data_IF_409734157331
#
_entry.id   IF_409734157331
#
_cell.length_a   1.000
_cell.length_b   1.000
_cell.length_c   1.000
_cell.angle_alpha   90.00
_cell.angle_beta   90.00
_cell.angle_gamma   90.00
#
_symmetry.space_group_name_H-M   'P 1'
#
loop_
_entity.id
_entity.type
_entity.pdbx_description
1 polymer ?
#
# COMPACT_ATOMS: atom_id res chain seq x y z
N UNK A 1 2.30 45.48 -19.13
CA UNK A 1 1.94 44.17 -18.89
C UNK A 1 1.99 43.33 -17.86
N UNK A 2 0.90 43.61 -17.07
CA UNK A 2 0.58 42.75 -15.71
C UNK A 2 0.46 41.46 -15.73
N UNK A 3 0.97 41.30 -14.53
CA UNK A 3 -0.43 40.65 -13.67
C UNK A 3 0.38 38.80 -13.19
N UNK A 4 0.87 38.68 -11.77
CA UNK A 4 0.66 37.61 -10.73
C UNK A 4 1.87 37.12 -10.38
N UNK A 5 2.01 37.05 -9.37
CA UNK A 5 3.26 36.51 -8.31
C UNK A 5 2.46 36.49 -6.79
N UNK A 6 2.33 35.42 -6.48
CA UNK A 6 2.19 35.29 -4.99
C UNK A 6 1.22 36.04 -4.24
N UNK A 7 0.05 35.27 -4.14
CA UNK A 7 -0.77 34.95 -2.51
C UNK A 7 -0.47 33.48 -2.00
N UNK A 8 0.05 32.86 -1.41
CA UNK A 8 -0.37 31.71 -0.38
C UNK A 8 -1.11 32.23 0.14
N UNK A 9 -2.67 31.53 -0.08
CA UNK A 9 -3.66 31.57 1.01
C UNK A 9 -3.84 29.75 1.68
N UNK A 10 -4.12 30.20 2.72
CA UNK A 10 -3.51 28.82 3.51
C UNK A 10 -5.40 28.40 3.59
N UNK A 11 -5.85 27.91 2.94
CA UNK A 11 -7.15 27.20 3.12
C UNK A 11 -7.84 26.49 5.01
N UNK A 12 -7.71 27.64 6.24
CA UNK A 12 -8.18 27.26 6.93
C UNK A 12 -9.72 26.72 6.73
N UNK A 13 -9.97 25.49 6.72
CA UNK A 13 -11.18 24.94 6.76
C UNK A 13 -12.44 25.70 7.80
N UNK A 14 -13.01 26.32 7.02
CA UNK A 14 -14.49 26.94 8.00
C UNK A 14 -15.21 25.68 8.33
N UNK A 15 -15.27 25.60 8.87
CA UNK A 15 -16.73 24.46 9.74
C UNK A 15 -17.86 25.55 10.33
N UNK A 16 -18.52 25.26 9.03
CA UNK A 16 -19.87 25.89 9.12
C UNK A 16 -20.78 24.79 10.18
N UNK A 17 -21.03 25.38 11.69
CA UNK A 17 -21.95 24.49 12.51
C UNK A 17 -23.04 25.78 12.28
N UNK A 18 -23.98 24.60 11.68
CA UNK A 18 -25.45 25.15 11.11
C UNK A 18 -25.93 24.89 12.59
N UNK A 19 -26.70 25.53 13.42
CA UNK A 19 -27.44 25.54 14.76
C UNK A 19 -29.26 25.58 14.30
N UNK A 20 -29.11 24.27 14.00
CA UNK A 20 -30.72 24.22 13.61
C UNK A 20 -31.83 24.36 14.81
N UNK A 21 -32.69 25.64 14.77
CA UNK A 21 -33.98 26.18 16.03
C UNK A 21 -34.68 24.69 15.99
N UNK A 22 -34.58 24.27 17.24
CA UNK A 22 -35.94 23.14 17.44
C UNK A 22 -37.25 23.93 17.31
N UNK A 23 -38.42 23.59 16.58
CA UNK A 23 -39.30 23.87 16.38
C UNK A 23 -40.25 22.42 16.65
N UNK A 24 -40.99 22.09 17.54
CA UNK A 24 -41.67 21.03 18.26
C UNK A 24 -42.76 21.10 17.77
N UNK A 25 -42.98 19.41 17.34
CA UNK A 25 -44.48 19.02 16.58
C UNK A 25 -44.35 17.56 17.36
N UNK A 26 -44.99 17.58 18.18
CA UNK A 26 -45.26 16.19 18.67
C UNK A 26 -46.50 15.74 18.38
N UNK A 27 -46.22 14.20 17.98
CA UNK A 27 -47.11 13.32 18.41
C UNK A 27 -46.66 11.94 16.99
N UNK A 28 -46.12 11.20 17.87
CA UNK A 28 -46.50 9.36 17.77
C UNK A 28 -44.81 8.60 18.10
N UNK A 29 -45.39 8.06 19.19
CA UNK A 29 -44.33 7.22 19.76
C UNK A 29 -44.12 6.53 18.82
N UNK A 30 -42.45 6.58 18.75
CA UNK A 30 -41.38 5.32 18.06
C UNK A 30 -39.72 5.32 19.10
N UNK A 31 -40.07 4.76 20.62
CA UNK A 31 -38.85 4.94 21.00
C UNK A 31 -37.87 4.00 20.42
N UNK A 32 -37.74 3.40 19.36
CA UNK A 32 -36.42 2.82 18.55
C UNK A 32 -35.24 3.83 17.69
N UNK A 33 -35.16 4.87 18.14
CA UNK A 33 -34.32 5.49 16.91
C UNK A 33 -33.12 5.74 18.16
N UNK A 34 -32.64 4.55 18.78
CA UNK A 34 -31.79 4.08 19.46
C UNK A 34 -30.90 2.83 18.75
N UNK A 35 -29.95 2.74 19.34
CA UNK A 35 -28.56 0.95 18.95
C UNK A 35 -29.80 0.13 18.69
N UNK A 36 -29.66 -0.08 17.64
CA UNK A 36 -30.93 -1.23 16.79
C UNK A 36 -30.14 -2.92 16.86
N UNK A 37 -30.10 -4.00 17.21
CA UNK A 37 -30.18 -5.01 15.99
C UNK A 37 -30.81 -5.42 14.90
N UNK A 38 -30.37 -5.94 13.85
CA UNK A 38 -31.48 -6.48 12.99
C UNK A 38 -30.84 -7.56 12.23
N UNK A 39 -31.91 -8.47 12.18
CA UNK A 39 -31.90 -9.86 11.56
C UNK A 39 -32.60 -9.95 10.59
N UNK A 40 -33.53 -8.72 10.38
CA UNK A 40 -34.65 -9.00 9.12
C UNK A 40 -34.69 -8.04 8.76
N UNK A 41 -35.75 -7.58 7.36
CA UNK A 41 -36.28 -6.36 7.18
C UNK A 41 -36.72 -5.71 8.23
N UNK A 42 -38.14 -6.52 9.05
CA UNK A 42 -38.88 -5.98 9.74
C UNK A 42 -38.09 -5.39 10.76
N UNK A 43 -36.88 -5.42 11.60
CA UNK A 43 -36.40 -4.72 12.51
C UNK A 43 -35.88 -3.39 11.57
N UNK A 44 -35.08 -3.26 10.54
CA UNK A 44 -35.20 -2.07 9.68
C UNK A 44 -36.29 -1.32 9.62
N UNK A 45 -37.72 -1.68 9.44
CA UNK A 45 -38.70 -0.98 8.67
C UNK A 45 -39.27 -0.74 10.46
N UNK A 46 -38.95 -0.98 11.60
CA UNK A 46 -38.96 -0.17 13.09
C UNK A 46 -37.99 1.01 13.14
N UNK A 47 -37.07 1.48 12.17
CA UNK A 47 -36.46 2.61 11.84
C UNK A 47 -36.66 3.56 10.82
N UNK A 48 -37.94 3.05 10.08
CA UNK A 48 -38.29 4.04 9.11
C UNK A 48 -39.20 5.52 9.54
N UNK A 49 -39.21 5.62 10.65
CA UNK A 49 -39.80 6.61 11.26
C UNK A 49 -38.20 7.58 11.82
N UNK A 50 -37.12 6.88 12.07
CA UNK A 50 -36.23 7.50 12.72
C UNK A 50 -35.24 8.39 11.08
N UNK A 51 -35.31 9.77 11.71
CA UNK A 51 -34.09 10.57 10.39
C UNK A 51 -32.75 10.29 11.03
N UNK A 52 -32.92 9.79 12.12
CA UNK A 52 -31.46 9.74 12.90
C UNK A 52 -31.94 8.66 14.18
N UNK A 53 -30.66 7.44 13.92
CA UNK A 53 -30.62 6.86 14.92
C UNK A 53 -29.05 7.05 15.62
N UNK A 54 -29.88 6.86 17.19
CA UNK A 54 -28.42 7.84 17.88
C UNK A 54 -28.03 6.67 18.44
N UNK A 55 -26.66 5.86 18.05
CA UNK A 55 -26.22 4.49 18.86
C UNK A 55 -26.23 3.57 17.11
N UNK A 56 -25.55 2.56 17.49
CA UNK A 56 -25.09 1.58 16.23
C UNK A 56 -26.36 0.68 15.75
N UNK A 57 -25.93 0.31 14.76
CA UNK A 57 -26.94 -0.82 13.85
C UNK A 57 -26.19 -1.90 14.06
N UNK A 58 -26.67 -2.70 14.33
CA UNK A 58 -25.73 -4.31 14.58
C UNK A 58 -26.15 -5.40 13.73
N UNK A 59 -25.59 -5.88 12.42
CA UNK A 59 -26.17 -6.83 11.88
C UNK A 59 -26.09 -8.17 12.76
N UNK A 60 -27.04 -9.11 12.82
CA UNK A 60 -27.13 -10.01 13.43
C UNK A 60 -25.87 -11.04 12.83
N UNK A 61 -25.76 -12.41 13.63
CA UNK A 61 -25.10 -13.57 12.38
C UNK A 61 -25.82 -14.25 11.59
N UNK A 62 -27.05 -13.76 12.57
CA UNK A 62 -28.79 -14.71 11.40
C UNK A 62 -29.22 -13.85 10.77
N UNK A 63 -28.78 -12.46 10.48
CA UNK A 63 -29.10 -11.83 9.80
C UNK A 63 -29.60 -12.05 8.32
N UNK A 64 -31.06 -11.97 7.41
CA UNK A 64 -31.35 -12.84 6.64
C UNK A 64 -31.97 -11.80 5.42
N UNK A 65 -31.69 -11.99 4.02
CA UNK A 65 -32.21 -11.74 3.12
C UNK A 65 -31.90 -10.40 2.35
N UNK A 66 -32.94 -9.41 2.07
CA UNK A 66 -32.95 -7.65 1.97
C UNK A 66 -32.99 -6.82 2.91
N UNK A 67 -32.28 -6.55 3.11
CA UNK A 67 -32.06 -5.33 4.46
C UNK A 67 -32.06 -3.61 4.06
N UNK A 68 -33.42 -2.81 4.08
CA UNK A 68 -33.13 -1.36 3.68
C UNK A 68 -33.49 -0.83 4.31
N UNK A 69 -32.46 0.20 4.93
CA UNK A 69 -32.71 1.59 5.84
C UNK A 69 -33.52 2.36 5.56
N UNK A 70 -34.76 2.14 5.27
CA UNK A 70 -35.67 3.58 4.49
C UNK A 70 -35.86 4.36 5.67
N UNK A 71 -35.89 5.68 5.05
CA UNK A 71 -36.37 6.72 6.11
C UNK A 71 -34.92 7.23 7.04
N UNK A 72 -33.95 6.35 7.00
CA UNK A 72 -32.79 6.83 8.13
C UNK A 72 -31.98 7.59 6.76
N UNK A 73 -31.59 8.98 7.61
CA UNK A 73 -30.73 9.83 7.02
C UNK A 73 -29.23 10.00 7.26
N UNK A 74 -29.16 9.59 8.92
CA UNK A 74 -28.13 10.05 10.28
C UNK A 74 -28.12 8.13 10.91
N UNK A 75 -27.14 8.27 10.70
CA UNK A 75 -26.26 7.05 11.92
C UNK A 75 -25.28 7.69 12.74
N UNK A 76 -25.64 8.07 14.28
CA UNK A 76 -24.76 8.90 15.18
C UNK A 76 -24.35 7.81 15.88
N UNK A 77 -23.69 6.97 14.90
CA UNK A 77 -23.04 5.32 15.89
C UNK A 77 -22.46 4.77 14.12
N UNK A 78 -22.14 3.56 14.57
CA UNK A 78 -21.67 2.51 13.75
C UNK A 78 -22.82 1.64 12.81
N UNK A 79 -22.54 1.23 11.70
CA UNK A 79 -23.47 0.27 11.07
C UNK A 79 -22.01 -1.20 11.40
N UNK A 80 -22.49 -2.13 11.97
CA UNK A 80 -21.39 -3.03 12.62
C UNK A 80 -22.07 -4.64 12.18
N UNK A 81 -21.58 -5.71 11.65
CA UNK A 81 -21.72 -6.62 12.08
C UNK A 81 -21.46 -7.65 13.60
N UNK A 82 -22.37 -8.38 14.09
CA UNK A 82 -22.21 -9.59 15.01
C UNK A 82 -20.71 -10.44 14.32
N UNK A 83 -19.66 -10.93 15.14
CA UNK A 83 -18.69 -11.93 15.25
C UNK A 83 -19.28 -12.58 14.12
N UNK A 84 -18.82 -12.69 12.83
CA UNK A 84 -18.89 -13.52 11.87
C UNK A 84 -17.76 -14.43 11.41
N UNK A 85 -17.80 -15.50 11.19
CA UNK A 85 -16.54 -16.49 11.07
C UNK A 85 -16.46 -17.24 9.62
N UNK A 86 -15.49 -16.39 8.67
CA UNK A 86 -15.57 -17.23 7.19
C UNK A 86 -14.25 -18.12 7.72
N UNK A 87 -14.77 -19.39 7.19
CA UNK A 87 -14.10 -20.88 6.92
C UNK A 87 -13.26 -20.58 6.16
N UNK A 88 -13.89 -20.18 4.51
CA UNK A 88 -13.27 -20.26 3.44
C UNK A 88 -12.20 -18.98 2.92
N UNK A 89 -11.61 -18.31 4.09
CA UNK A 89 -10.92 -17.42 3.63
C UNK A 89 -9.73 -17.70 2.77
N UNK A 90 -9.31 -17.05 1.72
CA UNK A 90 -7.73 -17.15 1.44
C UNK A 90 -7.17 -16.38 2.49
N UNK A 91 -6.24 -16.67 2.89
CA UNK A 91 -5.10 -15.85 3.56
C UNK A 91 -4.71 -14.88 2.65
N UNK A 92 -4.64 -13.79 2.73
CA UNK A 92 -4.87 -12.72 2.88
C UNK A 92 -2.86 -12.35 3.24
N UNK A 93 -1.58 -12.54 2.16
CA UNK A 93 -0.92 -12.95 2.85
C UNK A 93 -0.12 -11.65 3.30
N UNK A 94 -0.31 -12.06 4.71
CA UNK A 94 0.61 -11.00 5.42
C UNK A 94 1.71 -10.07 4.92
N UNK A 95 1.44 -8.98 4.92
CA UNK A 95 2.61 -8.07 4.38
C UNK A 95 3.23 -7.59 6.05
N UNK A 96 4.20 -7.81 6.28
CA UNK A 96 4.50 -7.46 7.72
C UNK A 96 5.24 -5.81 7.71
N UNK A 97 3.70 -5.34 8.55
CA UNK A 97 4.05 -3.67 8.29
C UNK A 97 2.44 -2.88 8.64
N UNK A 98 1.60 -3.44 8.21
CA UNK A 98 0.04 -2.45 8.68
C UNK A 98 -0.15 -3.47 9.77
N UNK A 99 -0.93 -1.79 10.46
CA UNK A 99 -1.46 -1.73 11.59
C UNK A 99 -2.86 -1.81 11.36
N UNK A 100 -3.78 -2.82 10.66
CA UNK A 100 -5.08 -2.95 10.93
C UNK A 100 -5.17 -5.51 10.91
N UNK A 101 -5.68 -5.38 11.76
CA UNK A 101 -6.35 -6.59 11.76
C UNK A 101 -5.66 -8.00 12.49
N UNK A 102 -5.19 -8.10 13.60
CA UNK A 102 -5.36 -9.45 13.94
C UNK A 102 -6.59 -10.03 14.54
N UNK A 103 -6.82 -10.78 12.69
CA UNK A 103 -7.48 -11.92 12.57
C UNK A 103 -7.32 -13.18 13.50
N UNK A 104 -7.66 -13.59 14.26
CA UNK A 104 -7.62 -15.01 14.72
C UNK A 104 -7.57 -16.34 13.30
N UNK A 105 -6.15 -16.53 12.71
CA UNK A 105 -6.15 -17.31 11.71
C UNK A 105 -6.88 -18.85 12.54
N UNK A 106 -7.78 -19.39 11.90
CA UNK A 106 -8.29 -20.77 12.30
C UNK A 106 -7.04 -21.38 11.99
N UNK A 107 -6.31 -22.36 12.65
CA UNK A 107 -5.23 -23.38 12.01
C UNK A 107 -6.21 -24.49 11.81
N UNK A 108 -5.98 -24.76 10.93
CA UNK A 108 -6.74 -26.69 10.67
C UNK A 108 -6.61 -27.73 11.42
N UNK A 109 -7.03 -26.83 12.63
CA UNK A 109 -7.63 -27.61 13.72
C UNK A 109 -8.81 -28.29 14.17
N UNK A 110 -9.06 -29.13 13.76
CA UNK A 110 -10.60 -30.06 13.50
C UNK A 110 -11.45 -30.14 15.21
N UNK A 111 -10.45 -29.82 16.04
CA UNK A 111 -11.21 -29.80 18.01
C UNK A 111 -11.56 -28.45 18.07
N UNK A 112 -10.93 -27.08 17.14
CA UNK A 112 -12.02 -26.10 17.52
C UNK A 112 -13.78 -26.03 16.90
N UNK A 113 -13.76 -27.03 16.53
CA UNK A 113 -15.19 -26.61 15.83
C UNK A 113 -16.17 -26.81 16.70
N UNK A 114 -16.40 -26.89 17.99
CA UNK A 114 -17.53 -27.49 19.08
C UNK A 114 -18.06 -26.46 19.64
N UNK A 115 -17.00 -25.05 19.53
CA UNK A 115 -17.55 -23.91 20.59
C UNK A 115 -18.30 -22.94 19.60
N UNK A 116 -17.84 -22.70 18.18
CA UNK A 116 -18.99 -21.84 17.40
C UNK A 116 -19.96 -22.32 16.42
N UNK A 117 -20.89 -22.94 17.09
CA UNK A 117 -22.10 -23.17 16.74
C UNK A 117 -22.53 -21.95 15.35
N UNK A 118 -23.00 -22.51 14.00
CA UNK A 118 -23.50 -21.55 13.22
C UNK A 118 -23.64 -19.78 13.02
N UNK A 119 -22.41 -18.99 13.40
CA UNK A 119 -21.69 -17.71 13.24
C UNK A 119 -21.31 -17.78 11.86
N UNK A 120 -21.95 -18.47 10.44
CA UNK A 120 -21.22 -18.07 9.22
C UNK A 120 -21.90 -17.31 8.69
N UNK A 121 -22.99 -16.20 8.74
CA UNK A 121 -23.41 -14.76 8.74
C UNK A 121 -23.66 -14.66 7.39
N UNK A 122 -24.58 -16.53 6.21
CA UNK A 122 -24.67 -16.66 4.52
C UNK A 122 -25.87 -15.73 4.42
N UNK A 123 -26.57 -15.50 5.35
CA UNK A 123 -28.20 -14.97 5.19
C UNK A 123 -28.81 -13.88 4.42
N UNK A 124 -27.33 -12.76 4.93
CA UNK A 124 -27.39 -11.35 4.38
C UNK A 124 -27.12 -11.22 3.14
N UNK A 125 -27.96 -10.90 2.08
CA UNK A 125 -27.84 -10.60 0.49
C UNK A 125 -27.85 -9.50 -0.02
N UNK A 126 -28.12 -8.19 0.58
CA UNK A 126 -28.33 -6.63 0.36
C UNK A 126 -28.53 -5.93 2.02
N UNK A 127 -27.75 -4.94 1.58
CA UNK A 127 -27.67 -3.78 2.55
C UNK A 127 -27.94 -2.66 1.56
N UNK A 128 -28.94 -1.67 1.89
CA UNK A 128 -29.37 -0.63 1.52
C UNK A 128 -29.62 0.47 2.04
N UNK A 129 -29.65 1.71 2.22
CA UNK A 129 -29.76 3.34 2.71
C UNK A 129 -30.32 4.53 2.12
N UNK A 130 -31.56 3.95 1.33
CA UNK A 130 -31.17 4.81 -0.52
C UNK A 130 -31.48 6.25 0.31
N UNK A 131 -31.45 6.52 1.76
CA UNK A 131 -31.68 8.17 1.96
C UNK A 131 -30.65 8.49 3.27
N UNK A 132 -30.08 7.44 2.86
CA UNK A 132 -28.55 7.73 4.44
C UNK A 132 -27.19 8.59 3.93
N UNK A 133 -27.23 9.47 4.58
CA UNK A 133 -25.92 10.50 4.57
C UNK A 133 -24.78 10.55 5.02
N UNK A 134 -24.64 10.39 6.73
CA UNK A 134 -23.81 10.02 6.84
C UNK A 134 -23.60 8.86 8.12
N UNK A 135 -22.52 8.20 8.48
CA UNK A 135 -22.56 7.82 9.58
C UNK A 135 -20.98 8.24 10.34
N UNK A 136 -21.49 8.64 11.92
CA UNK A 136 -20.61 9.29 12.63
C UNK A 136 -19.48 8.62 13.16
N UNK A 137 -19.04 7.00 13.00
CA UNK A 137 -18.32 6.12 13.66
C UNK A 137 -18.39 5.35 12.26
N UNK A 138 -17.99 3.70 12.33
CA UNK A 138 -17.60 3.69 10.85
C UNK A 138 -18.78 2.34 10.61
N UNK A 139 -18.77 1.90 9.19
CA UNK A 139 -18.93 1.33 8.28
C UNK A 139 -18.94 -0.32 8.20
N UNK A 140 -18.77 -0.96 8.96
CA UNK A 140 -18.11 -2.32 9.19
C UNK A 140 -18.74 -3.76 8.29
N UNK A 141 -18.53 -4.25 7.33
CA UNK A 141 -19.36 -5.39 6.48
C UNK A 141 -18.26 -6.49 6.93
N UNK A 142 -18.35 -7.08 8.02
CA UNK A 142 -16.88 -8.07 7.88
C UNK A 142 -17.75 -9.42 7.57
N UNK A 143 -16.95 -10.49 7.22
CA UNK A 143 -17.37 -12.03 6.94
C UNK A 143 -18.42 -12.45 6.50
N UNK A 144 -19.33 -11.57 5.32
CA UNK A 144 -20.74 -12.11 5.00
C UNK A 144 -20.37 -12.49 3.78
N UNK A 145 -20.17 -14.32 4.01
CA UNK A 145 -20.17 -14.92 2.62
C UNK A 145 -21.35 -14.87 1.47
N UNK A 146 -22.63 -14.13 2.05
CA UNK A 146 -23.83 -14.35 0.89
C UNK A 146 -23.98 -12.89 0.63
N UNK A 147 -23.56 -11.55 0.74
CA UNK A 147 -23.69 -10.60 0.79
C UNK A 147 -23.12 -9.88 -1.00
N UNK A 148 -24.50 -10.13 -1.47
CA UNK A 148 -24.30 -9.69 -2.94
C UNK A 148 -24.56 -7.87 -2.91
N UNK A 149 -24.90 -7.33 -2.32
CA UNK A 149 -25.58 -6.13 -2.85
C UNK A 149 -24.85 -4.69 -1.71
N UNK A 150 -24.19 -4.03 -1.33
CA UNK A 150 -24.25 -2.81 -0.64
C UNK A 150 -24.75 -1.27 -1.59
N UNK A 151 -25.51 -0.67 -1.22
CA UNK A 151 -26.07 0.55 -1.59
C UNK A 151 -26.51 1.82 -0.66
N UNK A 152 -25.96 2.67 -0.65
CA UNK A 152 -26.06 4.36 0.12
C UNK A 152 -25.63 5.13 -1.10
N UNK A 153 -26.49 5.62 -2.33
CA UNK A 153 -26.27 6.41 -3.17
C UNK A 153 -26.78 8.11 -2.58
N UNK A 154 -26.46 8.15 -1.54
CA UNK A 154 -26.75 9.57 -0.84
C UNK A 154 -25.26 9.81 0.38
N UNK A 155 -25.12 8.59 0.89
CA UNK A 155 -23.68 8.74 1.80
C UNK A 155 -22.94 9.48 1.19
N UNK A 156 -22.53 10.65 2.13
CA UNK A 156 -21.55 11.60 1.60
C UNK A 156 -20.28 11.30 2.77
N UNK A 157 -20.31 11.01 4.04
CA UNK A 157 -19.12 11.10 4.91
C UNK A 157 -19.40 9.96 5.99
N UNK A 158 -18.31 8.90 6.03
CA UNK A 158 -17.89 7.96 7.18
C UNK A 158 -17.08 8.82 8.20
N UNK A 159 -17.30 9.01 9.58
CA UNK A 159 -16.22 9.76 10.04
C UNK A 159 -14.76 9.03 10.35
N UNK A 160 -15.43 7.36 10.61
CA UNK A 160 -14.02 6.81 10.87
C UNK A 160 -13.99 5.97 9.13
N UNK A 161 -13.71 4.44 10.06
CA UNK A 161 -13.69 3.16 8.22
C UNK A 161 -15.09 2.68 8.04
N UNK A 162 -14.68 2.75 6.75
CA UNK A 162 -15.64 1.76 5.58
C UNK A 162 -14.60 0.56 5.38
N UNK A 163 -15.21 -0.60 6.00
CA UNK A 163 -14.53 -1.58 5.84
C UNK A 163 -15.43 -2.84 5.25
N UNK A 164 -15.26 -3.56 3.98
CA UNK A 164 -16.19 -4.43 3.45
C UNK A 164 -14.58 -5.62 3.37
N UNK A 165 -14.55 -6.54 4.12
CA UNK A 165 -13.92 -7.68 4.27
C UNK A 165 -14.76 -8.82 4.52
N UNK A 166 -13.85 -9.78 3.59
CA UNK A 166 -14.64 -11.50 3.46
C UNK A 166 -15.79 -11.25 2.77
N UNK A 167 -16.27 -10.65 2.15
CA UNK A 167 -17.23 -10.27 1.20
C UNK A 167 -17.48 -11.20 -0.32
N UNK A 168 -17.22 -12.21 -0.38
CA UNK A 168 -16.27 -12.74 -1.55
C UNK A 168 -17.79 -12.75 -2.67
N UNK A 169 -18.97 -12.74 -2.34
CA UNK A 169 -20.27 -12.76 -3.02
C UNK A 169 -20.60 -11.39 -3.88
N UNK A 170 -19.67 -10.53 -3.34
CA UNK A 170 -20.25 -9.24 -3.60
C UNK A 170 -20.25 -8.25 -4.89
N UNK A 171 -21.24 -8.52 -5.19
CA UNK A 171 -21.50 -8.20 -6.98
C UNK A 171 -21.32 -6.74 -7.10
N UNK A 172 -22.12 -5.63 -6.47
CA UNK A 172 -23.16 -3.95 -6.72
C UNK A 172 -22.05 -3.18 -5.47
N UNK A 173 -21.51 -2.11 -5.06
CA UNK A 173 -20.84 -1.63 -4.19
C UNK A 173 -21.44 0.35 -4.29
N UNK A 174 -22.45 0.50 -4.13
CA UNK A 174 -22.35 2.09 -4.87
C UNK A 174 -22.72 2.81 -3.43
N UNK A 175 -21.69 3.66 -3.83
CA UNK A 175 -21.20 4.83 -2.86
C UNK A 175 -20.69 6.09 -3.27
N UNK A 176 -21.48 6.76 -4.27
CA UNK A 176 -21.03 7.66 -5.34
C UNK A 176 -20.88 8.70 -5.07
N UNK A 177 -21.53 9.07 -3.53
CA UNK A 177 -21.25 10.33 -2.97
C UNK A 177 -20.53 10.53 -2.17
N UNK A 178 -19.78 9.41 -1.90
CA UNK A 178 -18.76 9.09 -0.08
C UNK A 178 -17.81 10.38 -0.84
N UNK A 179 -17.98 11.16 -0.23
CA UNK A 179 -16.72 12.57 -0.19
C UNK A 179 -15.44 12.45 0.78
N UNK A 180 -15.90 11.94 1.77
CA UNK A 180 -14.44 10.99 2.80
C UNK A 180 -14.69 10.13 3.80
N UNK A 181 -13.98 9.31 4.42
CA UNK A 181 -13.65 8.54 5.03
C UNK A 181 -12.35 8.65 6.32
N UNK A 182 -12.35 8.08 6.98
CA UNK A 182 -10.88 8.18 7.69
C UNK A 182 -10.09 7.07 7.01
N UNK A 183 -10.27 5.70 7.12
CA UNK A 183 -9.76 4.36 6.52
C UNK A 183 -11.10 4.00 5.44
N UNK A 184 -10.82 3.03 3.99
CA UNK A 184 -11.55 2.49 3.28
C UNK A 184 -10.82 1.28 2.87
N UNK A 185 -11.34 0.30 3.04
CA UNK A 185 -11.04 -1.07 3.61
C UNK A 185 -12.22 -2.27 2.47
N UNK A 186 -11.44 -2.08 1.11
CA UNK A 186 -12.24 -3.35 0.60
C UNK A 186 -11.11 -4.81 0.23
N UNK A 187 -11.41 -5.79 0.91
CA UNK A 187 -10.90 -7.03 0.65
C UNK A 187 -11.74 -7.97 0.77
N UNK A 188 -10.78 -9.13 0.39
CA UNK A 188 -11.53 -10.46 -0.09
C UNK A 188 -13.28 -10.29 -0.80
N UNK A 189 -12.99 -9.59 -1.80
CA UNK A 189 -14.58 -9.17 -3.12
C UNK A 189 -14.04 -9.72 -4.76
N UNK A 190 -14.06 -10.60 -4.22
CA UNK A 190 -13.51 -11.95 -5.69
C UNK A 190 -14.77 -11.62 -6.41
N UNK A 191 -16.19 -11.06 -6.69
CA UNK A 191 -17.21 -11.31 -7.67
C UNK A 191 -17.18 -9.78 -7.79
N UNK A 192 -16.54 -8.67 -6.91
CA UNK A 192 -16.68 -7.15 -7.52
C UNK A 192 -16.04 -6.84 -8.19
N UNK A 193 -16.77 -6.55 -9.67
CA UNK A 193 -16.12 -6.17 -11.22
C UNK A 193 -15.87 -5.04 -11.76
N UNK A 194 -16.61 -3.87 -10.73
CA UNK A 194 -16.40 -2.39 -11.03
C UNK A 194 -16.06 -1.79 -9.54
N UNK A 195 -15.81 -0.91 -9.63
CA UNK A 195 -15.50 0.07 -8.24
C UNK A 195 -15.60 1.06 -8.85
N UNK A 196 -16.54 2.52 -8.53
CA UNK A 196 -16.90 3.91 -8.64
C UNK A 196 -17.03 4.40 -7.61
N UNK A 197 -15.80 5.32 -7.13
CA UNK A 197 -15.88 6.17 -6.32
C UNK A 197 -15.35 7.36 -6.80
N UNK A 198 -16.44 8.16 -7.58
CA UNK A 198 -16.23 9.29 -7.97
C UNK A 198 -15.77 10.86 -7.08
N UNK A 199 -16.80 10.67 -5.99
CA UNK A 199 -16.59 11.68 -5.15
C UNK A 199 -15.03 11.52 -4.11
N UNK A 200 -14.71 10.20 -3.82
CA UNK A 200 -14.43 10.41 -2.64
C UNK A 200 -12.78 10.78 -2.95
N UNK A 201 -12.34 12.16 -2.46
CA UNK A 201 -11.14 12.77 -2.32
C UNK A 201 -10.09 12.82 -1.23
N UNK A 202 -10.90 12.30 -0.12
CA UNK A 202 -10.33 12.41 1.37
C UNK A 202 -10.13 11.41 2.28
N UNK A 203 -9.18 10.77 2.54
CA UNK A 203 -9.20 9.40 3.02
C UNK A 203 -7.39 10.17 3.68
N UNK A 204 -7.78 9.70 5.09
CA UNK A 204 -6.49 10.50 5.90
C UNK A 204 -6.05 9.21 6.78
N UNK A 205 -6.37 7.95 6.83
CA UNK A 205 -5.95 6.98 7.45
C UNK A 205 -5.16 5.70 6.11
N UNK A 206 -6.17 4.51 5.93
CA UNK A 206 -5.32 3.55 5.12
C UNK A 206 -6.87 3.48 3.52
N UNK A 207 -6.54 3.36 2.77
CA UNK A 207 -6.86 3.15 1.50
C UNK A 207 -7.10 1.65 1.07
N UNK A 208 -6.97 1.04 1.07
CA UNK A 208 -6.69 -0.73 0.77
C UNK A 208 -7.89 -1.41 -0.58
N UNK A 209 -7.54 -1.52 -1.33
CA UNK A 209 -8.28 -2.64 -2.45
C UNK A 209 -7.42 -3.96 -2.44
N UNK A 210 -7.56 -5.35 -1.80
CA UNK A 210 -6.87 -6.66 -1.73
C UNK A 210 -8.15 -7.59 -1.86
N UNK A 211 -7.38 -8.53 -3.28
CA UNK A 211 -8.27 -9.33 -3.78
C UNK A 211 -9.39 -9.40 -4.51
N UNK A 212 -9.94 -8.67 -5.07
CA UNK A 212 -10.77 -7.82 -5.79
C UNK A 212 -10.88 -8.41 -7.28
N UNK A 213 -12.23 -9.12 -7.81
CA UNK A 213 -12.52 -8.71 -9.29
C UNK A 213 -12.52 -7.66 -10.38
N UNK A 214 -12.27 -6.58 -10.24
CA UNK A 214 -11.78 -5.50 -10.69
C UNK A 214 -11.69 -5.62 -12.59
N UNK A 215 -12.26 -5.59 -13.33
CA UNK A 215 -12.36 -5.50 -14.64
C UNK A 215 -12.26 -4.62 -15.93
N UNK A 216 -12.12 -3.46 -15.25
CA UNK A 216 -11.80 -2.22 -16.13
C UNK A 216 -10.24 -1.93 -16.09
N UNK A 217 -9.95 -2.41 -17.55
CA UNK A 217 -8.64 -1.84 -17.73
C UNK A 217 -7.83 -1.26 -16.88
N UNK A 218 -8.27 -0.07 -16.56
CA UNK A 218 -7.82 1.07 -15.96
C UNK A 218 -8.33 2.08 -14.98
N UNK A 219 -8.01 2.20 -13.43
CA UNK A 219 -8.35 2.06 -12.83
C UNK A 219 -7.69 3.75 -12.25
N UNK A 220 -8.74 5.06 -11.51
CA UNK A 220 -8.04 6.08 -11.39
C UNK A 220 -8.30 6.52 -10.18
N UNK A 221 -7.38 7.16 -9.38
CA UNK A 221 -7.56 7.86 -7.74
C UNK A 221 -6.69 9.50 -7.44
N UNK A 222 -7.88 9.81 -7.15
CA UNK A 222 -7.66 11.31 -6.93
C UNK A 222 -8.03 11.63 -5.19
N UNK A 223 -7.04 11.84 -4.80
CA UNK A 223 -6.89 12.01 -3.14
C UNK A 223 -6.02 13.55 -3.14
N UNK A 224 -7.05 14.16 -2.47
CA UNK A 224 -6.20 15.44 -1.81
C UNK A 224 -5.49 15.78 -0.80
N UNK A 225 -5.51 14.71 -0.04
CA UNK A 225 -5.02 14.96 1.65
C UNK A 225 -3.96 14.06 1.64
N UNK A 226 -3.43 14.05 3.01
CA UNK A 226 -2.46 13.09 3.42
C UNK A 226 -3.13 11.60 3.75
N UNK A 227 -2.40 10.51 3.08
CA UNK A 227 -2.99 9.52 3.04
C UNK A 227 -2.01 8.32 4.05
N UNK A 228 -2.40 8.00 4.70
CA UNK A 228 -1.24 7.28 6.22
C UNK A 228 -0.71 5.95 5.12
N UNK A 229 -1.38 5.40 4.61
CA UNK A 229 -1.34 3.98 3.82
C UNK A 229 -2.50 4.05 2.75
N UNK A 230 -1.53 3.69 1.54
CA UNK A 230 -2.14 3.18 0.21
C UNK A 230 -1.47 2.23 -0.19
N UNK A 231 -2.87 1.07 -0.36
CA UNK A 231 -2.71 -0.24 -0.31
C UNK A 231 -3.55 -1.24 -1.49
N UNK A 232 -2.43 -1.33 -2.46
CA UNK A 232 -2.96 -2.01 -3.39
C UNK A 232 -2.82 -3.82 -3.87
N UNK A 233 -3.60 -4.95 -4.03
CA UNK A 233 -3.26 -6.12 -4.45
C UNK A 233 -4.26 -7.29 -4.68
N UNK A 234 -4.04 -8.28 -5.15
CA UNK A 234 -4.97 -9.04 -5.80
C UNK A 234 -5.59 -8.87 -6.68
N UNK A 235 -5.73 -7.77 -7.63
CA UNK A 235 -6.52 -7.43 -8.70
C UNK A 235 -5.76 -8.05 -10.24
N UNK A 236 -6.44 -9.00 -10.79
CA UNK A 236 -5.80 -10.32 -11.12
C UNK A 236 -6.17 -9.42 -12.95
N UNK A 237 -7.00 -8.90 -12.77
CA UNK A 237 -7.75 -8.55 -14.00
C UNK A 237 -7.21 -6.86 -14.72
N UNK A 238 -6.63 -6.44 -13.64
CA UNK A 238 -6.27 -4.26 -13.74
C UNK A 238 -4.92 -4.41 -14.91
N UNK A 239 -5.04 -4.02 -15.46
CA UNK A 239 -3.53 -3.67 -15.89
C UNK A 239 -3.54 -2.30 -16.48
N UNK A 240 -3.65 -1.37 -16.19
CA UNK A 240 -3.75 0.34 -15.76
C UNK A 240 -3.88 0.65 -13.90
N UNK A 241 -3.38 1.46 -13.40
CA UNK A 241 -3.60 1.82 -12.13
C UNK A 241 -2.52 3.30 -11.97
N UNK A 242 -3.55 4.43 -11.73
CA UNK A 242 -2.94 5.82 -11.33
C UNK A 242 -3.34 6.48 -10.02
N UNK A 243 -2.45 6.90 -9.99
CA UNK A 243 -2.97 7.86 -8.17
C UNK A 243 -2.25 8.91 -8.56
N UNK A 244 -3.17 10.05 -7.77
CA UNK A 244 -2.70 11.34 -7.56
C UNK A 244 -3.22 11.69 -5.81
N UNK A 245 -2.21 11.77 -5.47
CA UNK A 245 -2.65 12.26 -4.14
C UNK A 245 -0.96 13.17 -3.47
N UNK A 246 -1.16 13.71 -2.49
CA UNK A 246 0.00 14.66 -2.03
C UNK A 246 1.18 13.93 -1.65
N UNK A 247 0.67 13.60 0.04
CA UNK A 247 1.61 13.13 0.61
C UNK A 247 0.90 11.50 0.56
N UNK A 248 1.71 10.55 0.52
CA UNK A 248 1.57 9.06 1.14
C UNK A 248 2.50 8.58 1.86
N UNK A 249 2.11 7.98 3.41
CA UNK A 249 3.29 7.44 3.99
C UNK A 249 3.62 5.93 3.84
N UNK A 250 2.86 5.23 3.19
CA UNK A 250 3.41 3.69 2.54
C UNK A 250 2.08 3.89 1.35
N UNK A 251 2.90 3.44 0.00
CA UNK A 251 2.54 3.63 -0.99
C UNK A 251 2.59 2.02 -0.93
N UNK A 252 1.66 0.88 -1.06
CA UNK A 252 2.36 -0.13 -1.38
C UNK A 252 1.45 -1.15 -2.79
N UNK A 253 1.72 -1.66 -3.47
CA UNK A 253 1.33 -1.98 -4.85
C UNK A 253 1.88 -3.24 -5.34
N UNK A 254 1.27 -4.00 -5.46
CA UNK A 254 1.48 -6.12 -5.74
C UNK A 254 0.13 -6.38 -7.14
N UNK A 255 1.50 -5.85 -8.14
CA UNK A 255 0.64 -6.13 -9.19
C UNK A 255 0.43 -7.94 -9.65
N UNK A 256 0.23 -7.91 -10.59
CA UNK A 256 -0.81 -9.42 -11.36
C UNK A 256 0.35 -10.11 -12.57
N UNK A 257 1.68 -9.21 -12.38
CA UNK A 257 2.55 -9.48 -13.76
C UNK A 257 2.07 -8.53 -14.90
N UNK A 258 1.11 -7.78 -15.12
CA UNK A 258 1.37 -7.12 -16.06
C UNK A 258 0.29 -6.22 -15.88
N UNK A 259 0.25 -5.83 -14.25
CA UNK A 259 -0.37 -4.04 -13.98
C UNK A 259 1.01 -3.08 -14.40
N UNK A 260 0.45 -1.75 -15.23
CA UNK A 260 0.78 -1.03 -15.65
C UNK A 260 0.62 -0.17 -14.48
N UNK A 261 1.50 0.66 -13.06
CA UNK A 261 1.55 1.47 -12.25
C UNK A 261 1.83 2.55 -13.09
N UNK A 262 0.92 3.84 -12.43
CA UNK A 262 1.79 4.85 -13.33
C UNK A 262 1.38 5.91 -11.76
N UNK A 263 2.02 6.49 -10.90
CA UNK A 263 1.85 7.49 -9.99
C UNK A 263 1.60 8.85 -10.86
N UNK A 264 1.02 9.47 -11.68
CA UNK A 264 0.89 11.24 -12.10
C UNK A 264 0.51 12.31 -11.08
N UNK A 265 0.70 13.45 -11.37
CA UNK A 265 0.16 14.41 -10.63
C UNK A 265 0.96 15.63 -10.96
N UNK A 266 -0.25 16.87 -11.24
CA UNK A 266 0.17 18.26 -11.61
C UNK A 266 0.19 19.20 -10.89
N UNK A 267 -0.18 18.82 -9.36
CA UNK A 267 0.38 19.37 -7.95
C UNK A 267 2.17 19.44 -7.91
N UNK A 268 2.23 20.29 -7.27
CA UNK A 268 3.26 21.35 -7.10
C UNK A 268 3.74 20.27 -5.53
N UNK A 269 4.47 19.28 -5.34
CA UNK A 269 5.42 18.70 -4.08
C UNK A 269 4.21 17.18 -3.92
N UNK A 270 4.51 16.32 -4.66
CA UNK A 270 3.89 14.65 -4.60
C UNK A 270 5.24 14.08 -3.13
N UNK A 271 4.83 13.74 -1.91
CA UNK A 271 5.95 12.95 -1.25
C UNK A 271 5.44 11.39 -0.72
N UNK A 272 5.99 10.29 -0.95
CA UNK A 272 6.01 9.05 -0.71
C UNK A 272 6.89 9.03 0.51
N UNK A 273 6.40 8.50 1.61
CA UNK A 273 7.77 7.89 2.64
C UNK A 273 8.15 6.73 2.29
N UNK A 274 7.26 5.53 1.75
CA UNK A 274 7.49 4.25 1.31
C UNK A 274 6.73 4.12 0.36
N UNK A 275 7.54 3.48 -0.95
CA UNK A 275 6.89 2.89 -2.08
C UNK A 275 7.12 1.74 -2.26
N UNK A 276 6.44 0.65 -2.03
CA UNK A 276 6.65 -0.79 -2.40
C UNK A 276 6.26 -0.89 -3.34
N UNK A 277 6.83 -1.37 -4.22
CA UNK A 277 6.10 -2.25 -5.45
C UNK A 277 6.59 -3.63 -5.85
N UNK A 278 5.80 -4.25 -6.64
CA UNK A 278 5.98 -5.97 -6.54
C UNK A 278 5.00 -6.29 -7.25
N UNK A 279 5.55 -7.46 -8.46
CA UNK A 279 4.28 -7.95 -9.53
C UNK A 279 4.12 -6.94 -10.55
N UNK A 280 4.59 -5.90 -10.50
CA UNK A 280 3.96 -4.89 -11.35
C UNK A 280 4.47 -5.21 -12.86
N UNK A 281 4.37 -5.19 -14.29
CA UNK A 281 4.63 -5.39 -15.36
C UNK A 281 4.87 -3.99 -16.01
N UNK A 282 4.88 -2.97 -15.65
CA UNK A 282 5.56 -1.44 -16.11
C UNK A 282 5.52 -0.57 -14.86
N UNK A 283 6.23 0.47 -14.94
CA UNK A 283 6.59 1.37 -13.61
C UNK A 283 6.60 2.52 -14.22
N UNK A 284 6.03 3.54 -14.25
CA UNK A 284 5.77 5.00 -14.25
C UNK A 284 6.01 5.92 -13.22
N UNK A 285 6.71 6.79 -12.92
CA UNK A 285 6.90 7.54 -11.93
C UNK A 285 6.85 9.47 -13.07
N UNK A 286 5.85 10.19 -12.23
CA UNK A 286 6.07 11.45 -12.24
C UNK A 286 6.51 12.26 -11.54
N UNK A 287 6.80 13.74 -11.46
CA UNK A 287 7.07 14.40 -10.50
C UNK A 287 7.31 14.28 -9.10
N UNK A 288 7.79 13.29 -8.29
CA UNK A 288 7.59 13.08 -7.14
C UNK A 288 9.16 12.98 -5.99
N UNK A 289 8.73 13.04 -5.05
CA UNK A 289 9.94 12.98 -4.07
C UNK A 289 9.26 11.21 -3.20
N UNK A 290 10.61 10.63 -2.79
CA UNK A 290 10.01 9.20 -2.16
C UNK A 290 11.15 8.86 -0.92
N UNK A 291 11.40 8.80 -0.01
CA UNK A 291 12.07 8.78 0.83
C UNK A 291 12.80 6.98 0.77
N UNK A 292 11.57 6.24 0.84
CA UNK A 292 12.49 4.64 0.78
C UNK A 292 11.38 4.43 -0.52
N UNK A 293 12.17 3.82 -1.74
CA UNK A 293 12.09 3.05 -2.92
C UNK A 293 12.27 1.38 -2.55
N UNK A 294 11.39 0.49 -2.88
CA UNK A 294 11.63 -0.99 -2.81
C UNK A 294 10.86 -1.41 -4.05
N UNK A 295 11.58 -2.25 -4.95
CA UNK A 295 11.40 -2.54 -6.17
C UNK A 295 11.84 -4.01 -6.17
N UNK A 296 10.77 -4.96 -6.01
CA UNK A 296 11.09 -6.55 -5.37
C UNK A 296 9.65 -7.40 -6.45
N UNK A 297 10.51 -8.29 -7.12
CA UNK A 297 9.88 -9.52 -7.55
C UNK A 297 8.87 -8.70 -8.44
N UNK A 298 9.57 -8.04 -9.68
CA UNK A 298 8.73 -7.32 -10.90
C UNK A 298 9.04 -8.03 -11.75
N UNK A 299 8.19 -7.99 -12.88
CA UNK A 299 8.19 -8.67 -14.72
C UNK A 299 9.14 -7.43 -15.17
N UNK A 300 9.08 -6.52 -14.80
CA UNK A 300 9.92 -5.32 -15.68
C UNK A 300 11.50 -5.69 -16.28
N UNK A 301 11.57 -5.03 -17.48
CA UNK A 301 12.88 -5.06 -17.97
C UNK A 301 13.73 -4.01 -18.00
N UNK A 302 13.35 -3.00 -17.63
CA UNK A 302 13.87 -1.49 -17.61
C UNK A 302 13.16 -0.75 -16.34
N UNK A 303 14.19 -0.69 -15.73
CA UNK A 303 12.86 0.95 -14.55
C UNK A 303 13.77 1.77 -14.79
N UNK A 304 13.14 2.72 -14.62
CA UNK A 304 13.13 4.55 -15.22
C UNK A 304 12.64 5.04 -13.76
N UNK A 305 13.60 5.83 -13.17
CA UNK A 305 13.75 6.89 -12.29
C UNK A 305 13.58 7.83 -12.55
N UNK A 306 13.20 8.80 -13.82
CA UNK A 306 13.45 10.07 -13.71
C UNK A 306 12.53 10.79 -13.44
N UNK A 307 11.01 10.28 -12.96
CA UNK A 307 10.11 11.09 -12.12
C UNK A 307 10.44 11.63 -11.11
N UNK A 308 11.57 11.03 -10.44
CA UNK A 308 11.79 10.63 -8.82
C UNK A 308 12.85 12.07 -8.64
N UNK A 309 12.14 12.73 -7.67
CA UNK A 309 12.91 14.40 -7.73
C UNK A 309 14.00 14.03 -6.33
N UNK A 310 13.46 13.06 -5.49
CA UNK A 310 14.24 13.26 -4.27
C UNK A 310 14.58 11.43 -3.87
N UNK A 311 15.55 10.94 -3.48
CA UNK A 311 15.71 9.73 -2.93
C UNK A 311 16.45 9.39 -1.48
N UNK A 312 16.13 8.67 -0.79
CA UNK A 312 17.33 8.55 0.45
C UNK A 312 17.52 6.78 0.33
N UNK A 313 16.68 5.69 0.29
CA UNK A 313 16.73 4.65 0.48
C UNK A 313 15.63 3.81 -0.74
N UNK A 314 16.94 2.86 -1.79
CA UNK A 314 16.44 2.70 -2.92
C UNK A 314 16.77 1.17 -2.82
N UNK A 315 16.22 0.51 -3.24
CA UNK A 315 15.78 -1.39 -2.79
C UNK A 315 15.77 -2.06 -3.89
N UNK A 316 16.09 -2.72 -5.16
CA UNK A 316 15.79 -3.27 -5.87
C UNK A 316 16.46 -4.67 -5.90
N UNK A 317 15.34 -5.21 -5.56
CA UNK A 317 15.52 -7.07 -5.40
C UNK A 317 14.82 -7.93 -6.59
N UNK A 318 15.17 -8.57 -6.78
CA UNK A 318 14.25 -10.03 -7.22
C UNK A 318 13.53 -9.89 -8.39
N UNK A 319 14.07 -8.52 -9.29
CA UNK A 319 13.39 -8.51 -10.57
C UNK A 319 14.27 -9.40 -11.49
N UNK A 320 13.59 -10.52 -11.37
CA UNK A 320 14.23 -11.38 -12.56
C UNK A 320 14.19 -10.99 -14.18
N UNK A 321 13.86 -10.54 -14.19
CA UNK A 321 13.50 -10.24 -16.18
C UNK A 321 14.45 -8.61 -16.14
N UNK A 322 14.83 -7.82 -14.73
CA UNK A 322 15.07 -6.45 -15.04
C UNK A 322 16.80 -6.79 -15.77
N UNK A 323 17.16 -5.95 -16.39
CA UNK A 323 18.55 -5.83 -17.77
C UNK A 323 18.94 -4.18 -17.25
N UNK A 324 18.05 -3.29 -17.07
CA UNK A 324 18.64 -2.11 -17.39
C UNK A 324 17.80 -1.30 -15.97
N UNK A 325 18.63 0.21 -15.71
CA UNK A 325 17.87 0.59 -14.17
C UNK A 325 18.42 2.04 -14.81
N UNK A 326 17.62 3.41 -14.99
CA UNK A 326 17.79 4.74 -15.32
C UNK A 326 17.38 5.08 -14.09
N UNK A 327 18.74 5.83 -13.41
CA UNK A 327 18.77 5.88 -12.45
C UNK A 327 18.14 7.55 -12.62
N UNK A 328 17.39 8.13 -11.24
CA UNK A 328 16.83 9.58 -11.16
C UNK A 328 18.35 10.72 -11.43
N UNK A 329 17.57 11.10 -12.59
CA UNK A 329 18.69 12.64 -12.84
C UNK A 329 18.06 13.71 -11.72
N UNK A 330 19.00 14.20 -11.01
CA UNK A 330 18.22 15.47 -10.07
C UNK A 330 19.40 16.43 -10.80
N UNK A 331 19.01 17.65 -11.80
CA UNK A 331 18.99 18.73 -12.16
C UNK A 331 19.66 19.84 -11.46
N UNK A 332 20.95 20.31 -10.76
CA UNK A 332 21.35 21.32 -10.10
C UNK A 332 20.12 21.90 -9.66
N UNK A 333 19.08 21.77 -9.03
CA UNK A 333 18.28 22.86 -8.39
C UNK A 333 19.00 24.37 -7.97
N UNK A 334 19.70 24.90 -8.95
CA UNK A 334 19.90 26.78 -8.41
C UNK A 334 19.21 27.06 -7.95
N UNK A 335 18.48 27.41 -6.96
CA UNK A 335 17.48 28.23 -6.40
C UNK A 335 16.69 27.46 -4.93
N UNK A 336 16.51 25.85 -4.78
CA UNK A 336 16.22 25.11 -3.48
C UNK A 336 16.65 24.16 -2.65
N UNK A 337 18.15 24.20 -2.58
CA UNK A 337 19.01 23.83 -1.72
C UNK A 337 18.43 22.31 -1.07
N UNK A 338 17.82 21.70 -1.42
CA UNK A 338 17.91 19.96 -1.25
C UNK A 338 18.69 18.93 -2.30
N UNK A 339 19.89 19.05 -1.41
CA UNK A 339 20.63 18.02 -2.46
C UNK A 339 20.17 16.67 -2.15
N UNK A 340 19.66 15.65 -3.08
CA UNK A 340 19.71 13.92 -2.95
C UNK A 340 20.19 13.89 -1.37
N UNK A 341 19.73 13.42 -0.49
CA UNK A 341 20.31 12.70 1.08
C UNK A 341 20.52 11.10 1.09
N UNK A 342 21.02 10.47 -0.08
CA UNK A 342 21.37 9.13 0.20
C UNK A 342 21.80 8.56 1.50
N UNK A 343 20.64 7.38 1.46
CA UNK A 343 21.33 6.47 2.60
C UNK A 343 21.81 5.76 2.62
N UNK A 344 20.65 4.99 2.30
CA UNK A 344 20.65 3.25 1.85
C UNK A 344 21.03 3.02 -0.01
N UNK A 345 21.65 2.06 -0.31
CA UNK A 345 21.38 1.85 -1.70
C UNK A 345 21.75 -0.10 -1.88
N UNK A 346 20.64 -0.80 -2.35
CA UNK A 346 20.94 -2.33 -2.26
C UNK A 346 20.42 -2.75 -3.21
N UNK A 347 21.24 -3.58 -4.52
CA UNK A 347 20.56 -4.22 -5.56
C UNK A 347 20.95 -5.46 -5.52
N UNK A 348 19.73 -6.50 -5.34
CA UNK A 348 20.21 -7.89 -4.85
C UNK A 348 19.46 -8.93 -5.86
N UNK A 349 19.52 -9.88 -6.27
CA UNK A 349 18.80 -10.94 -7.21
C UNK A 349 18.41 -10.45 -8.14
N UNK A 350 19.06 -10.01 -8.90
CA UNK A 350 18.83 -9.37 -10.54
C UNK A 350 19.52 -9.81 -11.56
N UNK A 351 19.05 -11.52 -11.96
CA UNK A 351 20.27 -12.43 -12.65
C UNK A 351 20.61 -11.80 -13.80
N UNK A 352 20.00 -11.19 -14.17
CA UNK A 352 20.02 -10.19 -16.49
C UNK A 352 20.81 -9.19 -16.02
N UNK A 353 20.56 -7.99 -14.97
CA UNK A 353 21.16 -6.96 -15.11
C UNK A 353 22.80 -7.08 -15.02
N UNK A 354 22.96 -7.11 -16.06
CA UNK A 354 24.52 -7.15 -16.46
C UNK A 354 24.96 -5.57 -17.33
N UNK A 355 26.21 -6.02 -18.14
CA UNK A 355 27.02 -4.73 -17.95
C UNK A 355 26.62 -3.67 -18.90
N UNK A 356 25.25 -3.14 -18.44
CA UNK A 356 25.23 -1.85 -19.30
C UNK A 356 23.86 -1.09 -18.66
N UNK A 357 23.90 -0.19 -18.27
CA UNK A 357 22.45 0.64 -17.88
C UNK A 357 22.02 0.60 -16.40
N UNK A 358 22.92 0.70 -15.66
CA UNK A 358 22.48 1.99 -14.13
C UNK A 358 23.65 2.94 -14.82
N UNK A 359 22.62 4.01 -15.11
CA UNK A 359 23.22 5.69 -15.31
C UNK A 359 23.20 6.33 -14.08
N UNK A 360 24.08 6.67 -13.57
CA UNK A 360 23.86 8.01 -12.85
C UNK A 360 24.38 9.10 -13.57
N UNK A 361 24.28 10.29 -14.14
CA UNK A 361 24.62 11.46 -14.18
C UNK A 361 24.44 12.68 -13.45
N UNK A 362 23.94 12.47 -12.07
CA UNK A 362 23.37 13.05 -10.83
C UNK A 362 24.52 14.05 -11.02
N UNK A 363 24.46 15.32 -10.59
CA UNK A 363 25.27 16.28 -9.81
C UNK A 363 24.52 17.21 -9.00
N UNK A 364 24.71 16.99 -7.44
CA UNK A 364 26.03 16.08 -7.07
C UNK A 364 25.94 14.65 -7.20
N UNK A 365 27.22 14.55 -7.17
CA UNK A 365 27.17 12.65 -6.77
C UNK A 365 26.55 12.12 -5.45
N UNK A 366 27.09 10.75 -5.60
CA UNK A 366 26.16 9.78 -4.48
C UNK A 366 26.82 10.08 -3.39
N UNK A 367 26.43 11.03 -2.21
CA UNK A 367 27.12 11.37 -1.02
C UNK A 367 26.91 10.59 0.15
N UNK A 368 27.52 10.31 1.51
CA UNK A 368 26.90 9.73 2.53
C UNK A 368 26.37 8.89 3.02
N UNK A 369 26.75 7.74 2.07
CA UNK A 369 25.67 6.32 2.63
C UNK A 369 25.86 5.72 3.72
N UNK A 370 24.84 5.63 4.36
CA UNK A 370 24.67 4.25 5.27
C UNK A 370 25.44 2.96 5.08
N UNK A 371 24.51 2.37 3.72
CA UNK A 371 24.73 0.99 3.56
C UNK A 371 24.45 1.23 1.53
N UNK A 372 25.45 0.23 1.67
CA UNK A 372 25.60 -0.11 0.12
C UNK A 372 25.92 -1.72 -0.09
N UNK A 373 24.95 -1.87 -0.78
CA UNK A 373 25.07 -3.12 -1.24
C UNK A 373 24.39 -3.96 -2.20
N UNK A 374 25.53 -4.84 -2.56
CA UNK A 374 25.28 -5.41 -4.52
C UNK A 374 25.87 -6.84 -4.36
N UNK A 375 24.46 -7.31 -5.01
CA UNK A 375 25.13 -8.68 -5.07
C UNK A 375 24.46 -8.97 -6.24
N UNK A 376 25.44 -9.91 -7.30
CA UNK A 376 24.44 -10.22 -9.13
C UNK A 376 25.77 -10.62 -10.25
N UNK A 377 25.24 -10.97 -11.14
CA UNK A 377 26.41 -10.80 -12.19
C UNK A 377 26.84 -9.25 -12.83
N UNK A 378 27.60 -8.64 -11.69
CA UNK A 378 27.87 -7.39 -12.52
C UNK A 378 29.28 -6.99 -12.81
N UNK A 379 29.72 -6.74 -13.56
CA UNK A 379 31.16 -6.66 -14.39
C UNK A 379 31.91 -5.44 -13.80
N UNK A 380 32.91 -4.99 -13.94
CA UNK A 380 33.86 -3.61 -13.61
C UNK A 380 33.21 -2.52 -14.12
N UNK A 381 32.99 -2.89 -15.34
CA UNK A 381 32.24 -1.39 -16.04
C UNK A 381 31.02 -1.12 -15.44
N UNK A 382 30.35 -1.58 -14.58
CA UNK A 382 28.66 -1.99 -14.08
C UNK A 382 29.64 -0.34 -12.62
N UNK A 383 30.84 -1.12 -11.99
CA UNK A 383 30.96 -0.01 -11.17
C UNK A 383 31.66 1.23 -11.09
N UNK A 384 31.83 1.59 -12.33
CA UNK A 384 32.99 2.54 -13.11
C UNK A 384 31.54 4.25 -12.96
N UNK A 385 30.64 3.66 -13.40
CA UNK A 385 29.29 4.14 -13.97
C UNK A 385 28.41 4.51 -12.69
N UNK A 386 28.55 3.80 -11.82
CA UNK A 386 28.12 4.17 -10.34
C UNK A 386 28.76 5.10 -9.27
N UNK A 387 29.94 4.56 -9.10
CA UNK A 387 31.27 5.12 -8.67
C UNK A 387 31.50 6.38 -8.80
N UNK A 388 30.48 7.45 -9.09
CA UNK A 388 30.59 8.74 -8.16
C UNK A 388 30.90 9.01 -6.43
N UNK A 389 30.66 8.05 -6.10
CA UNK A 389 30.33 7.96 -4.62
C UNK A 389 31.12 8.52 -3.93
N UNK A 390 31.25 9.62 -3.34
CA UNK A 390 32.06 10.47 -2.27
C UNK A 390 32.51 9.74 -1.58
N UNK A 391 31.19 9.21 -0.57
CA UNK A 391 31.78 8.18 0.92
C UNK A 391 30.59 7.17 1.37
N UNK A 392 31.11 6.42 1.78
CA UNK A 392 30.30 5.14 2.59
C UNK A 392 31.04 4.73 4.14
N UNK A 393 29.78 5.36 4.75
CA UNK A 393 29.76 5.62 6.42
C UNK A 393 29.99 3.95 7.19
N UNK A 394 28.74 3.39 6.63
CA UNK A 394 28.29 2.21 6.85
C UNK A 394 29.05 0.76 6.07
N UNK A 395 27.84 0.31 6.01
CA UNK A 395 28.31 -1.23 5.33
C UNK A 395 28.63 -0.74 3.75
N UNK A 396 29.68 -2.01 3.28
CA UNK A 396 30.14 -2.05 1.73
C UNK A 396 30.02 -3.53 2.11
N UNK A 397 29.02 -4.21 1.32
CA UNK A 397 29.06 -5.46 0.94
C UNK A 397 28.98 -5.52 -0.80
N UNK A 398 29.68 -5.77 -1.40
CA UNK A 398 29.73 -6.70 -2.92
C UNK A 398 29.93 -7.78 -3.48
N UNK A 399 29.14 -8.38 -3.69
CA UNK A 399 29.67 -9.93 -4.25
C UNK A 399 29.03 -10.04 -5.71
N UNK A 400 30.04 -10.26 -6.49
CA UNK A 400 29.65 -10.38 -8.32
C UNK A 400 29.73 -11.88 -8.14
N UNK A 401 29.07 -12.32 -8.92
CA UNK A 401 28.98 -13.60 -10.20
C UNK A 401 29.75 -13.62 -11.33
N UNK A 402 30.04 -12.15 -11.56
CA UNK A 402 30.56 -12.73 -12.80
C UNK A 402 32.19 -13.07 -12.97
N UNK A 403 33.01 -13.77 -13.73
CA UNK A 403 33.93 -14.00 -14.40
C UNK A 403 35.31 -13.21 -14.45
N UNK A 404 35.17 -12.02 -14.72
CA UNK A 404 36.12 -11.02 -14.95
C UNK A 404 35.92 -9.86 -13.70
N UNK A 405 35.34 -10.28 -12.56
CA UNK A 405 35.32 -9.11 -11.28
C UNK A 405 35.89 -9.30 -10.59
N UNK A 406 36.61 -8.32 -10.14
CA UNK A 406 38.13 -8.51 -8.96
C UNK A 406 37.44 -6.88 -8.13
N UNK A 407 37.78 -7.37 -6.49
CA UNK A 407 38.07 -6.66 -6.00
C UNK A 407 38.76 -4.97 -5.96
N UNK A 408 39.68 -5.11 -6.87
CA UNK A 408 40.87 -3.98 -6.89
C UNK A 408 40.44 -2.78 -7.05
N UNK A 409 38.88 -2.33 -8.02
CA UNK A 409 39.09 -0.70 -7.93
C UNK A 409 38.40 -0.54 -6.49
N UNK A 410 37.16 -1.01 -5.93
CA UNK A 410 36.64 -1.28 -4.59
C UNK A 410 38.41 -1.21 -3.37
N UNK A 411 38.67 -2.15 -3.17
CA UNK A 411 39.69 -1.96 -2.14
C UNK A 411 40.81 -0.69 -2.24
N UNK A 412 41.10 0.25 -3.59
CA UNK A 412 41.22 1.41 -3.47
C UNK A 412 40.64 2.30 -3.23
N UNK A 413 39.32 2.18 -3.24
CA UNK A 413 38.18 2.65 -2.54
C UNK A 413 38.57 2.88 -1.64
N UNK A 414 39.12 1.59 -0.46
CA UNK A 414 39.12 1.52 0.80
C UNK A 414 39.99 1.70 0.92
N UNK A 415 41.31 1.87 0.75
CA UNK A 415 42.53 2.67 0.89
C UNK A 415 42.37 3.84 0.87
N UNK A 416 41.71 4.88 0.27
CA UNK A 416 41.65 6.25 0.22
C UNK A 416 40.43 6.66 1.08
N UNK A 417 39.75 5.87 1.68
CA UNK A 417 38.69 6.65 3.11
C UNK A 417 37.74 6.61 2.34
N UNK A 418 37.14 6.57 0.88
CA UNK A 418 35.87 6.74 0.43
C UNK A 418 35.25 5.57 1.27
N UNK A 419 35.27 4.39 1.17
CA UNK A 419 34.82 3.19 1.74
C UNK A 419 34.99 2.71 3.34
N UNK A 420 34.00 3.84 4.30
CA UNK A 420 34.82 3.68 5.59
C UNK A 420 34.32 3.00 6.77
N UNK A 421 33.40 2.37 6.78
CA UNK A 421 32.64 1.14 7.42
C UNK A 421 33.17 0.03 7.22
N UNK A 422 32.26 -1.07 7.48
CA UNK A 422 32.82 -2.46 7.48
C UNK A 422 32.46 -2.71 5.69
N UNK A 423 33.51 -3.07 5.62
CA UNK A 423 33.67 -3.67 4.28
C UNK A 423 34.04 -5.30 3.80
N UNK A 424 33.70 -5.90 2.59
CA UNK A 424 33.44 -6.75 2.18
C UNK A 424 33.04 -6.88 0.44
N UNK A 425 34.11 -7.74 0.22
CA UNK A 425 34.13 -7.79 -1.84
C UNK A 425 34.32 -9.44 -2.06
N UNK A 426 33.54 -9.53 -2.88
CA UNK A 426 33.30 -11.02 -2.86
C UNK A 426 33.61 -11.10 -4.69
N UNK A 427 34.58 -11.50 -5.24
CA UNK A 427 34.56 -11.59 -6.96
C UNK A 427 34.82 -13.56 -7.31
N UNK A 428 34.35 -13.42 -8.12
CA UNK A 428 34.69 -15.42 -8.77
C UNK A 428 36.08 -15.48 -8.75
N UNK A 429 37.15 -14.31 -9.26
CA UNK A 429 38.39 -14.34 -9.27
C UNK A 429 38.94 -13.93 -7.78
N UNK A 430 38.87 -14.81 -6.93
CA UNK A 430 39.34 -14.98 -5.80
C UNK A 430 41.03 -14.25 -5.81
N UNK A 431 41.28 -12.78 -5.65
CA UNK A 431 42.49 -12.81 -5.15
C UNK A 431 43.06 -13.22 -3.71
N UNK A 432 43.96 -14.82 -3.84
CA UNK A 432 44.79 -15.50 -3.02
C UNK A 432 45.70 -14.01 -2.34
N UNK A 433 45.14 -12.66 -1.31
CA UNK A 433 45.72 -11.82 -1.06
C UNK A 433 45.97 -12.18 0.01
N UNK A 434 46.03 -12.68 1.24
CA UNK A 434 46.34 -13.17 2.43
C UNK A 434 47.46 -11.76 3.16
N UNK A 435 46.61 -10.97 4.38
CA UNK A 435 47.68 -10.16 5.10
C UNK A 435 46.65 -9.99 6.31
N UNK A 436 45.71 -10.53 7.33
CA UNK A 436 46.90 -11.10 8.46
C UNK A 436 46.20 -9.89 9.48
N UNK A 437 45.13 -10.48 10.22
CA UNK A 437 45.15 -9.68 11.89
C UNK A 437 45.47 -10.86 12.77
N UNK A 438 46.01 -10.60 14.00
CA UNK A 438 46.45 -11.98 14.86
C UNK A 438 45.16 -12.62 15.80
N UNK A 439 45.82 -13.66 15.87
CA UNK A 439 45.21 -15.07 16.15
C UNK A 439 44.43 -14.89 17.47
N UNK A 440 43.28 -15.15 18.12
CA UNK A 440 42.84 -15.58 19.06
C UNK A 440 41.29 -16.78 18.67
N UNK A 441 40.85 -17.94 18.92
CA UNK A 441 41.42 -18.69 19.34
C UNK A 441 40.56 -19.88 19.46
N UNK A 442 40.00 -21.01 19.33
CA UNK A 442 39.66 -22.08 19.50
C UNK A 442 38.21 -22.13 19.26
N UNK A 443 37.27 -22.67 18.71
CA UNK A 443 36.82 -23.70 17.74
C UNK A 443 35.98 -24.36 18.10
N UNK A 444 34.92 -24.89 17.21
CA UNK A 444 34.64 -26.20 16.93
C UNK A 444 34.06 -26.76 15.78
N UNK A 445 33.91 -27.86 15.48
CA UNK A 445 33.88 -28.28 14.08
C UNK A 445 32.98 -29.40 14.57
N UNK A 446 31.96 -29.38 13.08
CA UNK A 446 30.85 -30.36 12.69
C UNK A 446 29.32 -29.79 11.58
N UNK A 447 29.21 -30.24 10.54
CA UNK A 447 29.68 -31.69 9.78
C UNK A 447 28.83 -31.26 8.56
N UNK A 448 29.31 -31.59 7.39
CA UNK A 448 28.44 -31.73 5.96
C UNK A 448 27.39 -32.62 6.04
N UNK A 449 26.06 -32.44 5.35
CA UNK A 449 25.69 -33.28 4.48
C UNK A 449 24.14 -32.16 4.20
N UNK A 450 23.70 -32.37 3.10
CA UNK A 450 23.45 -33.08 2.07
C UNK A 450 22.40 -32.53 0.96
N UNK A 451 22.54 -32.29 -0.20
CA UNK A 451 22.61 -33.13 -1.68
C UNK A 451 20.73 -33.14 -1.65
N UNK A 452 20.62 -32.67 -2.79
CA UNK A 452 19.53 -32.88 -3.85
C UNK A 452 18.70 -31.83 -3.98
N UNK A 453 18.01 -31.70 -5.63
CA UNK A 453 17.83 -31.79 -6.58
C UNK A 453 16.89 -31.03 -7.58
N UNK A 454 16.73 -31.09 -8.61
CA UNK A 454 16.03 -30.38 -9.49
C UNK A 454 15.06 -31.70 -9.33
N UNK A 455 13.60 -30.97 -9.96
CA UNK A 455 12.63 -31.07 -10.65
C UNK A 455 11.52 -29.68 -10.93
#
# INVERSE_FOLDING_TARGET
MEAKGLLFLVFHSIINIIILASVSAATATSTACGSTRIVSQADADALSGCATVTGDIVLATNAAGNISLTGVEVIDGSITTETCIWKNGTAGTYVAGSPVLAIPYMSDDTDIQSAYTDNNCTGLVSLAGPTLMSISQALNLSNLPGLASVSFPKLKTVAGEVLLYGVPSLENLTLPQLASAESFHLVDAQELQSLDLPALNNVTGTFEIQTVGLTYDTYVFSLEFLVSSFIIGGIPKVRGFQLTAGHVGLLEVQGNGFLEFVYWNAIDYNRVDTLSVSGCGSLVFGNMAVDTLIVNGNTISTLRLNGIQTIKTLRIHNNRQLTDVEMPFFPSLSGFGLLPSWQNLEISGNPLLQSARIEYYGNPPIQNLSSMVFTGPFDYAWFSKIFTVEKVWGQTLVASTDPGFNCSYLDKLRANGTLAGIYTCQGTTASMAASSSPSHGAGHRLAASGICSWL
#
